data_IF_860522608833
#
_entry.id   IF_860522608833
#
_cell.length_a   1.000
_cell.length_b   1.000
_cell.length_c   1.000
_cell.angle_alpha   90.00
_cell.angle_beta   90.00
_cell.angle_gamma   90.00
#
_symmetry.space_group_name_H-M   'P 1'
#
loop_
_entity.id
_entity.type
_entity.pdbx_description
1 polymer ?
#
# COMPACT_ATOMS: atom_id res chain seq x y z
N UNK A 1 1.92 -13.44 -1.65
CA UNK A 1 1.45 -12.95 -1.10
C UNK A 1 2.16 -11.35 -0.59
N UNK A 2 1.47 -10.51 -0.82
CA UNK A 2 2.38 -9.34 -0.55
C UNK A 2 1.46 -8.93 1.03
N UNK A 3 2.64 -8.54 1.77
CA UNK A 3 2.09 -8.20 3.24
C UNK A 3 1.88 -6.52 2.72
N UNK A 4 1.00 -5.99 2.93
CA UNK A 4 0.32 -4.85 3.34
C UNK A 4 1.07 -4.08 4.41
N UNK A 5 0.70 -4.59 5.57
CA UNK A 5 1.11 -3.84 7.14
C UNK A 5 2.48 -3.58 6.84
N UNK A 6 3.41 -4.72 7.09
CA UNK A 6 4.72 -4.75 7.20
C UNK A 6 5.51 -3.47 5.92
N UNK A 7 5.10 -3.77 4.57
CA UNK A 7 4.87 -3.04 3.48
C UNK A 7 4.91 -1.41 4.07
N UNK A 8 3.57 -0.78 4.47
CA UNK A 8 3.20 0.33 5.42
C UNK A 8 4.26 0.50 6.59
N UNK A 9 4.32 -0.35 7.36
CA UNK A 9 5.37 0.03 8.41
C UNK A 9 6.69 0.12 8.06
N UNK A 10 7.35 -0.24 7.77
CA UNK A 10 8.61 -0.30 6.48
C UNK A 10 8.96 1.13 6.36
N UNK A 11 7.63 1.65 5.12
CA UNK A 11 7.41 3.28 5.22
C UNK A 11 7.48 3.94 6.13
N UNK A 12 6.76 3.63 7.11
CA UNK A 12 6.91 4.90 8.23
C UNK A 12 5.44 5.57 8.24
N UNK A 13 5.05 5.32 7.37
CA UNK A 13 3.35 6.25 7.24
C UNK A 13 1.83 5.57 8.05
N UNK A 14 0.98 6.60 8.13
CA UNK A 14 -0.59 6.16 8.58
C UNK A 14 -1.18 5.84 7.33
N UNK A 15 -2.39 4.45 7.86
CA UNK A 15 -2.93 3.89 6.70
C UNK A 15 -3.46 4.92 5.62
N UNK A 16 -3.62 6.28 6.26
CA UNK A 16 -4.55 7.63 5.45
C UNK A 16 -3.60 7.91 4.41
N UNK A 17 -2.08 8.19 4.68
CA UNK A 17 -1.54 8.27 3.94
C UNK A 17 -0.77 7.48 2.85
N UNK A 18 -1.14 5.89 3.50
CA UNK A 18 -0.58 4.39 2.35
C UNK A 18 -1.91 4.63 1.61
N UNK A 19 -3.00 4.80 1.84
CA UNK A 19 -4.33 4.89 1.13
C UNK A 19 -4.11 6.38 0.14
N UNK A 20 -3.80 6.85 0.31
CA UNK A 20 -3.66 8.53 -0.53
C UNK A 20 -2.55 7.83 -1.81
N UNK A 21 -1.35 7.53 -1.23
CA UNK A 21 -0.64 7.54 -2.57
C UNK A 21 -0.91 5.93 -3.61
N UNK A 22 -1.24 5.19 -2.67
CA UNK A 22 -1.98 4.03 -3.33
C UNK A 22 -2.95 4.26 -4.45
N UNK A 23 -3.83 5.38 -4.41
CA UNK A 23 -5.41 5.57 -4.80
C UNK A 23 -6.18 4.79 -4.38
N UNK A 24 -6.17 4.51 -3.15
CA UNK A 24 -7.50 3.46 -2.36
C UNK A 24 -7.64 4.06 -1.44
N UNK A 25 -8.85 3.65 -0.91
CA UNK A 25 -9.60 3.65 0.58
C UNK A 25 -9.01 3.20 2.04
N UNK A 26 -8.93 4.29 2.64
CA UNK A 26 -8.54 3.44 4.26
C UNK A 26 -9.17 2.37 4.36
N UNK A 27 -10.27 1.96 4.04
CA UNK A 27 -11.38 0.64 4.63
C UNK A 27 -10.43 -0.28 3.61
N UNK A 28 -10.01 -0.23 2.60
CA UNK A 28 -9.71 -1.18 1.93
C UNK A 28 -8.13 -1.74 2.00
N UNK A 29 -7.28 -0.76 2.49
CA UNK A 29 -5.70 -0.74 3.01
C UNK A 29 -5.92 -1.56 4.27
N UNK A 30 -7.19 -1.40 5.05
CA UNK A 30 -7.58 -2.19 6.70
C UNK A 30 -7.71 -3.12 6.05
N UNK A 31 -8.66 -3.93 4.63
CA UNK A 31 -9.34 -4.91 4.71
C UNK A 31 -8.18 -6.10 4.05
N UNK A 32 -7.01 -5.28 3.61
CA UNK A 32 -5.65 -5.83 2.83
C UNK A 32 -4.91 -6.59 4.29
N UNK A 33 -5.12 -5.69 5.03
CA UNK A 33 -3.96 -6.10 6.33
C UNK A 33 -4.54 -6.81 7.18
N UNK A 34 -6.05 -6.48 7.43
CA UNK A 34 -6.60 -7.74 7.52
C UNK A 34 -6.80 -9.60 7.19
N UNK A 35 -6.78 -9.44 5.78
CA UNK A 35 -6.25 -10.59 4.95
C UNK A 35 -7.54 -11.12 4.23
N UNK A 36 -8.75 -9.69 4.90
CA UNK A 36 -10.20 -10.08 3.98
C UNK A 36 -10.46 -9.79 2.70
N UNK A 37 -9.60 -9.06 2.00
CA UNK A 37 -9.67 -8.95 0.52
C UNK A 37 -7.76 -8.71 0.22
N UNK A 38 -7.66 -9.56 -0.89
CA UNK A 38 -6.18 -9.35 -1.21
C UNK A 38 -6.00 -8.42 -2.25
N UNK A 39 -5.22 -7.31 -2.34
CA UNK A 39 -4.67 -6.58 -3.31
C UNK A 39 -4.39 -7.34 -4.91
N UNK A 40 -5.08 -6.92 -6.21
CA UNK A 40 -5.16 -7.72 -7.62
C UNK A 40 -4.90 -6.53 -8.51
N UNK A 41 -4.78 -7.20 -9.53
CA UNK A 41 -4.47 -6.33 -10.79
C UNK A 41 -3.68 -4.78 -10.47
N UNK A 42 -3.86 -4.06 -10.87
CA UNK A 42 -2.95 -2.57 -10.72
C UNK A 42 -2.77 -2.30 -9.61
N UNK A 43 -3.42 -2.90 -8.04
CA UNK A 43 -2.66 -2.29 -6.88
C UNK A 43 -1.40 -3.18 -6.64
N UNK A 44 -2.24 -4.71 -7.19
CA UNK A 44 -0.35 -5.70 -6.84
C UNK A 44 0.67 -5.43 -7.50
N UNK A 45 0.48 -4.73 -8.44
CA UNK A 45 1.44 -4.36 -9.35
C UNK A 45 2.57 -2.94 -8.19
N UNK A 46 1.36 -2.23 -8.25
CA UNK A 46 2.00 -0.91 -7.39
C UNK A 46 2.66 -1.15 -6.32
N UNK A 47 1.88 -2.18 -5.21
CA UNK A 47 2.51 -2.68 -4.17
C UNK A 47 3.68 -3.56 -4.21
N UNK A 48 4.23 -4.33 -5.23
CA UNK A 48 5.12 -4.87 -5.76
C UNK A 48 6.37 -3.63 -5.99
N UNK A 49 6.02 -2.46 -6.52
CA UNK A 49 6.92 -2.01 -7.32
C UNK A 49 6.97 -0.75 -5.63
N UNK A 50 6.19 -0.54 -5.04
CA UNK A 50 6.38 0.01 -3.54
C UNK A 50 7.71 -0.62 -2.72
N UNK A 51 7.50 -1.99 -3.16
CA UNK A 51 8.32 -2.96 -2.52
C UNK A 51 9.70 -2.97 -2.81
N UNK A 52 9.92 -2.83 -4.04
CA UNK A 52 11.18 -2.88 -4.42
C UNK A 52 11.82 -1.25 -4.54
N UNK A 53 10.94 -0.60 -4.47
CA UNK A 53 11.15 0.77 -4.32
C UNK A 53 10.60 1.64 -3.73
N UNK A 54 10.37 1.50 -2.30
CA UNK A 54 10.37 2.52 -1.29
C UNK A 54 9.86 3.89 -1.12
N UNK A 55 11.16 4.53 -1.62
CA UNK A 55 11.29 6.30 -2.13
C UNK A 55 10.09 6.59 -3.46
N UNK A 56 9.38 5.17 -4.16
CA UNK A 56 8.30 5.78 -4.87
C UNK A 56 7.52 6.25 -4.27
N UNK A 57 6.96 5.94 -3.20
CA UNK A 57 5.84 6.57 -2.22
C UNK A 57 5.73 7.92 -2.34
N UNK A 58 7.12 8.97 -1.89
CA UNK A 58 6.91 10.19 -2.03
C UNK A 58 6.93 10.87 -3.83
N UNK A 59 6.82 10.42 -4.77
CA UNK A 59 6.29 10.47 -6.13
C UNK A 59 4.81 10.45 -6.29
N UNK A 60 4.22 9.53 -5.36
CA UNK A 60 3.02 9.40 -5.24
C UNK A 60 1.89 10.08 -4.53
N UNK A 61 2.61 10.82 -4.05
CA UNK A 61 1.91 12.01 -3.13
C UNK A 61 1.91 13.01 -3.59
N UNK A 62 0.94 13.62 -4.37
CA UNK A 62 0.60 14.84 -5.44
C UNK A 62 -0.57 15.52 -4.89
#
# INVERSE_FOLDING_TARGET
>A
MIDVKALRESLGINRAEFADAVGTSVALVQSWELGRRQPNGTALKLLSLLQRNPNLIKDLRA
#
